data_IF_406943672203
#
_entry.id   IF_406943672203
#
_cell.length_a   1.000
_cell.length_b   1.000
_cell.length_c   1.000
_cell.angle_alpha   90.00
_cell.angle_beta   90.00
_cell.angle_gamma   90.00
#
_symmetry.space_group_name_H-M   'P 1'
#
loop_
_entity.id
_entity.type
_entity.pdbx_description
1 polymer ?
#
# COMPACT_ATOMS: atom_id res chain seq x y z
N UNK A 1 24.07 -23.42 -7.32
CA UNK A 1 23.06 -22.97 -7.35
C UNK A 1 21.61 -23.55 -6.76
N UNK A 2 21.49 -22.88 -5.59
CA UNK A 2 20.33 -23.77 -4.79
C UNK A 2 19.11 -22.41 -5.05
N UNK A 3 18.00 -22.78 -5.58
CA UNK A 3 16.71 -22.35 -5.72
C UNK A 3 16.41 -22.23 -4.18
N UNK A 4 16.26 -21.33 -3.15
CA UNK A 4 15.76 -21.32 -2.23
C UNK A 4 13.67 -21.29 -2.63
N UNK A 5 13.55 -22.21 -2.40
CA UNK A 5 11.94 -22.51 -1.67
C UNK A 5 11.65 -21.79 -0.70
N UNK A 6 10.88 -20.77 -0.67
CA UNK A 6 10.93 -19.91 0.35
C UNK A 6 8.88 -20.75 0.62
N UNK A 7 8.96 -21.48 2.02
CA UNK A 7 7.96 -22.12 2.31
C UNK A 7 7.29 -21.07 2.93
N UNK A 8 6.32 -20.86 2.60
CA UNK A 8 5.11 -20.20 3.47
C UNK A 8 5.00 -20.54 4.95
N UNK A 9 4.99 -19.66 5.48
CA UNK A 9 4.55 -20.01 6.66
C UNK A 9 3.47 -19.51 7.02
N UNK A 10 2.13 -20.77 6.81
CA UNK A 10 1.03 -20.25 7.29
C UNK A 10 0.87 -19.59 8.36
N UNK A 11 0.06 -17.65 8.45
CA UNK A 11 0.03 -17.38 9.28
C UNK A 11 -1.38 -17.29 9.19
N UNK A 12 -2.24 -17.79 10.16
CA UNK A 12 -4.03 -17.94 10.08
C UNK A 12 -4.13 -16.53 11.37
N UNK A 13 -4.52 -15.90 10.39
CA UNK A 13 -5.08 -14.81 10.93
C UNK A 13 -6.39 -14.97 11.40
N UNK A 14 -6.90 -14.85 12.72
CA UNK A 14 -8.63 -14.97 13.37
C UNK A 14 -9.46 -14.04 12.88
N UNK A 15 -10.80 -14.11 12.21
CA UNK A 15 -11.84 -13.34 12.34
C UNK A 15 -12.98 -14.21 13.25
N UNK A 16 -13.01 -13.46 14.29
CA UNK A 16 -14.14 -13.74 14.85
C UNK A 16 -15.51 -13.12 14.82
N UNK A 17 -16.10 -14.22 14.31
CA UNK A 17 -17.83 -13.79 14.93
C UNK A 17 -18.53 -14.85 14.76
N UNK A 18 -19.26 -15.09 15.65
CA UNK A 18 -19.76 -16.38 16.16
C UNK A 18 -20.77 -17.08 15.36
N UNK A 19 -21.25 -18.32 14.91
CA UNK A 19 -22.25 -19.30 14.95
C UNK A 19 -21.84 -21.04 15.81
N UNK A 20 -21.39 -20.73 16.54
CA UNK A 20 -21.60 -22.24 16.91
C UNK A 20 -22.35 -23.11 15.98
N UNK A 21 -21.90 -23.69 14.56
CA UNK A 21 -22.95 -24.78 14.14
C UNK A 21 -22.12 -25.88 13.45
N UNK A 22 -21.57 -26.99 13.87
CA UNK A 22 -20.12 -27.67 13.22
C UNK A 22 -20.89 -27.71 11.50
N UNK A 23 -20.95 -26.88 10.41
CA UNK A 23 -21.44 -27.33 9.23
C UNK A 23 -20.13 -27.48 8.63
N UNK A 24 -19.34 -28.15 7.76
CA UNK A 24 -18.04 -28.06 7.30
C UNK A 24 -17.81 -26.46 6.78
N UNK A 25 -16.86 -26.11 7.04
CA UNK A 25 -16.42 -24.97 6.34
C UNK A 25 -16.30 -24.99 5.30
N UNK A 26 -17.06 -23.88 4.11
CA UNK A 26 -16.74 -23.60 2.69
C UNK A 26 -16.17 -22.82 2.06
N UNK A 27 -14.90 -23.25 2.24
CA UNK A 27 -13.86 -22.40 1.44
C UNK A 27 -13.94 -21.49 -0.05
N UNK A 28 -13.81 -20.59 -0.85
CA UNK A 28 -13.17 -20.12 -1.89
C UNK A 28 -11.60 -20.66 -1.58
N UNK A 29 -11.02 -20.97 -2.97
CA UNK A 29 -9.69 -21.03 -3.23
C UNK A 29 -9.06 -20.65 -4.57
N UNK A 30 -8.52 -19.24 -4.60
CA UNK A 30 -8.14 -18.98 -5.73
C UNK A 30 -6.72 -19.47 -5.94
N UNK A 31 -7.14 -20.25 -7.08
CA UNK A 31 -6.48 -21.23 -7.99
C UNK A 31 -5.76 -20.40 -9.18
N UNK A 32 -5.53 -19.14 -9.06
CA UNK A 32 -5.01 -18.48 -9.54
C UNK A 32 -3.76 -17.70 -9.29
N UNK A 33 -2.92 -17.40 -10.14
CA UNK A 33 -1.46 -16.37 -9.27
C UNK A 33 -1.62 -15.23 -9.58
N UNK A 34 -2.86 -14.57 -8.80
CA UNK A 34 -3.10 -13.23 -8.82
C UNK A 34 -3.70 -12.95 -7.84
N UNK A 35 -3.38 -11.51 -7.56
CA UNK A 35 -4.06 -11.07 -6.04
C UNK A 35 -5.79 -10.85 -6.60
N UNK A 36 -6.53 -11.58 -6.12
CA UNK A 36 -7.86 -11.74 -6.04
C UNK A 36 -8.47 -11.16 -5.19
N UNK A 37 -9.71 -9.63 -5.46
CA UNK A 37 -10.54 -9.31 -4.48
C UNK A 37 -12.40 -9.91 -5.04
N UNK A 38 -13.04 -10.30 -4.26
CA UNK A 38 -14.57 -10.95 -4.91
C UNK A 38 -15.36 -10.38 -3.61
N UNK A 39 -16.61 -10.77 -3.81
CA UNK A 39 -17.34 -10.26 -3.34
C UNK A 39 -18.87 -11.69 -3.20
N UNK A 40 -19.36 -11.95 -2.87
CA UNK A 40 -20.59 -13.11 -2.75
C UNK A 40 -21.88 -12.66 -2.37
N UNK A 41 -22.78 -12.42 -4.10
CA UNK A 41 -23.98 -12.44 -3.92
C UNK A 41 -24.73 -13.16 -4.08
N UNK A 42 -25.88 -13.35 -2.74
CA UNK A 42 -27.02 -14.08 -3.18
C UNK A 42 -27.64 -13.59 -4.71
N UNK A 43 -27.83 -14.34 -5.61
CA UNK A 43 -28.80 -14.43 -6.92
C UNK A 43 -29.27 -15.41 -7.59
N UNK A 44 -29.80 -15.21 -8.28
CA UNK A 44 -29.97 -16.39 -9.40
C UNK A 44 -29.33 -16.87 -10.54
N UNK A 45 -29.21 -17.86 -11.48
CA UNK A 45 -28.48 -18.05 -12.63
C UNK A 45 -29.29 -16.79 -13.87
N UNK A 46 -30.25 -16.11 -13.74
CA UNK A 46 -31.10 -14.94 -14.68
C UNK A 46 -29.96 -14.18 -14.38
N UNK A 47 -30.21 -13.26 -13.55
CA UNK A 47 -29.51 -12.67 -12.62
C UNK A 47 -28.38 -12.08 -12.77
N UNK A 48 -27.41 -13.59 -12.91
CA UNK A 48 -25.94 -13.61 -13.05
C UNK A 48 -25.79 -13.50 -14.29
N UNK A 49 -26.07 -14.35 -15.47
CA UNK A 49 -26.23 -14.19 -16.65
C UNK A 49 -26.29 -12.55 -17.46
N UNK A 50 -27.31 -11.86 -16.69
CA UNK A 50 -27.54 -10.08 -17.23
C UNK A 50 -26.39 -9.58 -16.84
N UNK A 51 -25.79 -9.52 -15.18
CA UNK A 51 -24.75 -9.20 -14.67
C UNK A 51 -23.08 -9.06 -15.43
N UNK A 52 -23.14 -10.64 -16.29
CA UNK A 52 -22.40 -11.13 -17.00
C UNK A 52 -22.07 -10.60 -18.37
N UNK A 53 -23.30 -9.91 -18.38
CA UNK A 53 -23.27 -9.25 -20.00
C UNK A 53 -23.15 -7.50 -20.11
N UNK A 54 -23.23 -7.01 -18.44
CA UNK A 54 -22.20 -5.84 -18.52
C UNK A 54 -21.24 -5.91 -17.57
N UNK A 55 -19.84 -6.18 -17.86
CA UNK A 55 -18.98 -6.21 -16.45
C UNK A 55 -19.11 -4.91 -16.22
N UNK A 56 -19.36 -3.57 -16.50
CA UNK A 56 -19.12 -2.69 -15.50
C UNK A 56 -20.27 -2.48 -14.41
N UNK A 57 -21.35 -3.42 -14.42
CA UNK A 57 -21.96 -3.51 -13.51
C UNK A 57 -21.54 -4.35 -12.13
N UNK A 58 -20.26 -5.19 -12.60
CA UNK A 58 -20.12 -6.55 -11.94
C UNK A 58 -19.29 -5.35 -10.98
N UNK A 59 -18.35 -4.73 -11.45
CA UNK A 59 -17.23 -4.01 -10.76
C UNK A 59 -17.99 -2.57 -9.65
N UNK A 60 -19.20 -1.86 -10.20
CA UNK A 60 -20.03 -1.35 -9.17
C UNK A 60 -20.68 -2.24 -8.21
N UNK A 61 -20.54 -3.51 -8.48
CA UNK A 61 -21.30 -4.45 -7.21
C UNK A 61 -20.08 -4.59 -6.26
N UNK A 62 -19.21 -4.86 -7.00
CA UNK A 62 -17.70 -5.36 -5.72
C UNK A 62 -17.89 -3.56 -5.36
N UNK A 63 -17.43 -2.72 -5.37
CA UNK A 63 -16.83 -1.41 -5.01
C UNK A 63 -18.16 -0.67 -4.25
N UNK A 64 -19.46 -1.42 -4.19
CA UNK A 64 -20.10 -1.26 -3.24
C UNK A 64 -20.04 -1.53 -2.00
N UNK A 65 -19.55 -3.13 -2.08
CA UNK A 65 -19.41 -4.07 -1.14
C UNK A 65 -18.01 -4.07 -0.05
N UNK A 66 -17.00 -3.53 -1.01
CA UNK A 66 -15.76 -3.60 -0.92
C UNK A 66 -14.64 -2.85 -1.56
N UNK A 67 -13.64 -2.20 -0.27
CA UNK A 67 -12.56 -1.39 -0.90
C UNK A 67 -11.84 -1.65 -1.65
N UNK A 68 -12.01 -1.30 -3.26
CA UNK A 68 -11.26 -2.24 -4.21
C UNK A 68 -9.76 -1.75 -3.86
N UNK A 69 -9.28 -0.70 -3.07
CA UNK A 69 -7.75 -0.19 -2.90
C UNK A 69 -7.16 -1.03 -1.89
N UNK A 70 -7.64 -2.10 -1.64
CA UNK A 70 -7.02 -3.17 -0.48
C UNK A 70 -7.13 -4.20 -0.76
N UNK A 71 -6.44 -5.12 -1.49
CA UNK A 71 -6.62 -6.35 -1.96
C UNK A 71 -5.59 -6.73 -1.05
N UNK A 72 -6.42 -8.41 -0.04
CA UNK A 72 -5.66 -8.83 0.57
C UNK A 72 -4.53 -9.82 -0.15
N UNK A 73 -3.57 -10.19 0.22
CA UNK A 73 -2.57 -11.45 -0.81
C UNK A 73 -3.36 -12.23 -0.38
N UNK A 74 -4.10 -13.39 -0.96
CA UNK A 74 -4.85 -14.57 -0.76
C UNK A 74 -5.63 -14.86 0.70
N UNK A 75 -6.51 -14.69 0.17
CA UNK A 75 -7.83 -14.94 1.10
C UNK A 75 -8.63 -16.67 0.61
N UNK A 76 -8.21 -17.28 1.47
CA UNK A 76 -9.03 -18.83 2.18
C UNK A 76 -10.52 -18.19 3.02
N UNK A 77 -11.63 -17.58 2.59
CA UNK A 77 -12.45 -17.32 2.90
C UNK A 77 -13.63 -18.14 3.19
N UNK A 78 -14.09 -17.85 4.39
CA UNK A 78 -15.15 -18.84 5.04
C UNK A 78 -16.61 -17.95 4.49
N UNK A 79 -17.53 -18.79 3.79
CA UNK A 79 -18.57 -18.52 3.23
C UNK A 79 -19.62 -18.41 4.29
N UNK A 80 -20.85 -17.79 3.97
CA UNK A 80 -21.78 -17.39 5.31
C UNK A 80 -22.79 -18.30 4.96
N UNK A 81 -23.79 -18.98 5.14
CA UNK A 81 -24.92 -19.87 5.10
C UNK A 81 -25.16 -19.95 3.54
N UNK A 82 -25.54 -20.88 2.44
CA UNK A 82 -25.57 -21.23 1.25
C UNK A 82 -27.51 -20.09 1.06
N UNK A 83 -27.26 -19.21 0.06
CA UNK A 83 -28.80 -18.73 -0.22
C UNK A 83 -29.62 -19.57 -1.36
N UNK A 84 -30.80 -19.67 -1.13
CA UNK A 84 -32.35 -20.43 -1.25
C UNK A 84 -31.69 -20.68 -2.99
N UNK A 85 -31.07 -18.99 -3.79
CA UNK A 85 -31.08 -19.29 -5.13
C UNK A 85 -29.85 -19.07 -5.99
N UNK A 86 -29.03 -19.79 -4.89
CA UNK A 86 -27.40 -20.22 -4.91
C UNK A 86 -26.95 -18.59 -4.76
N UNK A 87 -25.56 -18.34 -5.69
CA UNK A 87 -25.22 -17.12 -5.09
C UNK A 87 -23.83 -16.98 -6.53
N UNK A 88 -23.72 -15.64 -6.99
CA UNK A 88 -22.50 -15.52 -8.06
C UNK A 88 -21.39 -14.65 -6.91
N UNK A 89 -20.32 -15.47 -7.44
CA UNK A 89 -19.15 -14.82 -6.93
C UNK A 89 -18.50 -13.71 -7.72
N UNK A 90 -18.54 -12.51 -7.83
CA UNK A 90 -17.96 -11.36 -8.75
C UNK A 90 -16.62 -11.20 -7.77
N UNK A 91 -15.69 -11.19 -8.61
CA UNK A 91 -14.42 -10.46 -8.55
C UNK A 91 -13.58 -9.53 -9.48
N UNK A 92 -12.05 -9.14 -9.23
CA UNK A 92 -11.37 -8.84 -9.93
C UNK A 92 -9.88 -9.65 -9.78
N UNK A 93 -9.33 -10.02 -10.75
CA UNK A 93 -7.72 -9.91 -10.65
C UNK A 93 -7.41 -8.34 -10.76
N UNK A 94 -6.16 -8.04 -10.05
CA UNK A 94 -5.28 -7.55 -10.33
C UNK A 94 -3.81 -8.38 -10.54
N UNK A 95 -2.98 -7.76 -11.25
CA UNK A 95 -1.64 -8.23 -11.84
C UNK A 95 -0.97 -6.90 -11.78
N UNK A 96 0.81 -7.46 -10.95
CA UNK A 96 1.75 -6.31 -10.59
C UNK A 96 2.25 -5.99 -12.30
N UNK A 97 2.17 -4.68 -12.02
CA UNK A 97 2.33 -3.68 -13.30
C UNK A 97 1.14 -3.80 -14.76
N UNK A 98 -0.31 -4.68 -14.25
CA UNK A 98 -1.11 -4.07 -15.22
C UNK A 98 -1.84 -2.98 -14.63
N UNK A 99 -2.41 -1.75 -14.92
CA UNK A 99 -3.67 -0.91 -14.54
C UNK A 99 -4.97 -1.56 -14.97
N UNK A 100 -4.98 -2.69 -15.64
CA UNK A 100 -6.04 -3.09 -15.86
C UNK A 100 -6.80 -3.86 -14.87
N UNK A 101 -8.36 -3.65 -14.63
CA UNK A 101 -9.03 -4.41 -13.79
C UNK A 101 -9.74 -6.12 -14.45
N UNK A 102 -9.14 -7.21 -13.88
CA UNK A 102 -9.50 -8.77 -14.89
C UNK A 102 -10.77 -8.85 -13.75
N UNK A 103 -11.99 -8.86 -14.88
CA UNK A 103 -13.33 -8.86 -14.08
C UNK A 103 -13.98 -10.43 -14.46
N UNK A 104 -13.92 -10.81 -13.00
CA UNK A 104 -14.31 -12.46 -12.77
C UNK A 104 -15.80 -12.64 -12.20
N UNK A 105 -16.69 -13.52 -12.63
CA UNK A 105 -17.51 -13.85 -12.42
C UNK A 105 -18.08 -15.40 -12.51
N UNK A 106 -18.46 -15.89 -11.46
CA UNK A 106 -18.68 -17.45 -11.70
C UNK A 106 -19.73 -16.93 -10.48
N UNK A 107 -21.01 -18.41 -11.33
CA UNK A 107 -22.54 -18.57 -10.25
C UNK A 107 -22.04 -19.81 -9.96
N UNK A 108 -23.07 -19.92 -8.62
CA UNK A 108 -22.34 -21.27 -7.64
C UNK A 108 -23.87 -21.37 -7.63
N UNK A 109 -24.65 -22.65 -8.09
CA UNK A 109 -25.81 -22.63 -7.62
C UNK A 109 -26.07 -23.73 -6.51
N UNK A 110 -25.14 -24.28 -6.29
CA UNK A 110 -24.82 -25.31 -5.00
C UNK A 110 -23.58 -25.11 -4.40
N UNK A 111 -23.19 -25.06 -2.92
CA UNK A 111 -22.26 -24.68 -2.39
C UNK A 111 -21.77 -26.03 -2.25
N UNK A 112 -21.08 -26.70 -2.96
CA UNK A 112 -20.32 -27.78 -3.02
C UNK A 112 -18.82 -27.88 -2.62
N UNK A 113 -17.99 -28.48 -2.35
CA UNK A 113 -16.90 -28.66 -2.31
C UNK A 113 -15.94 -27.51 -2.83
N UNK A 114 -14.60 -27.05 -2.16
CA UNK A 114 -14.01 -25.97 -2.21
C UNK A 114 -13.83 -25.48 -3.44
N UNK A 115 -14.76 -23.79 -3.46
CA UNK A 115 -15.35 -23.40 -4.94
C UNK A 115 -13.36 -23.10 -5.38
N UNK A 116 -13.12 -23.63 -6.21
CA UNK A 116 -12.00 -23.04 -6.99
C UNK A 116 -12.21 -22.24 -8.15
N UNK A 117 -11.68 -20.41 -8.08
CA UNK A 117 -11.68 -19.72 -8.82
C UNK A 117 -10.42 -19.40 -9.23
N UNK A 118 -10.36 -19.52 -10.94
CA UNK A 118 -9.59 -19.02 -11.78
C UNK A 118 -9.49 -18.07 -12.84
N UNK A 119 -8.14 -18.18 -13.70
CA UNK A 119 -8.49 -17.42 -14.88
C UNK A 119 -9.34 -17.58 -16.05
N UNK A 120 -9.73 -18.90 -15.61
CA UNK A 120 -11.10 -19.54 -17.17
C UNK A 120 -12.73 -18.69 -16.38
N UNK A 121 -12.51 -18.60 -14.84
CA UNK A 121 -13.19 -17.33 -14.68
C UNK A 121 -14.27 -16.01 -14.98
N UNK A 122 -13.14 -15.61 -15.85
CA UNK A 122 -12.67 -13.88 -16.11
C UNK A 122 -13.03 -13.67 -17.32
N UNK A 123 -14.20 -13.10 -17.39
CA UNK A 123 -15.65 -12.64 -18.25
C UNK A 123 -14.83 -11.21 -19.00
N UNK A 124 -14.11 -10.99 -18.49
CA UNK A 124 -13.63 -9.36 -19.29
C UNK A 124 -11.91 -9.39 -19.62
N UNK A 125 -11.68 -10.30 -20.87
CA UNK A 125 -10.39 -10.00 -21.46
C UNK A 125 -10.73 -8.99 -22.24
N UNK A 126 -9.59 -8.06 -22.64
CA UNK A 126 -9.48 -7.65 -23.41
C UNK A 126 -8.08 -8.29 -24.62
N UNK A 127 -9.11 -9.05 -25.05
CA UNK A 127 -8.83 -10.05 -27.07
C UNK A 127 -7.68 -10.56 -27.21
N UNK A 128 -6.64 -11.00 -25.64
CA UNK A 128 -5.39 -11.54 -26.03
C UNK A 128 -5.78 -13.20 -25.52
N UNK A 129 -5.20 -14.40 -25.71
CA UNK A 129 -4.67 -14.96 -24.57
C UNK A 129 -3.62 -15.01 -23.63
N UNK A 130 -3.90 -15.38 -22.56
CA UNK A 130 -2.51 -15.26 -21.18
C UNK A 130 -1.87 -16.54 -21.41
N UNK A 131 -1.14 -17.03 -22.08
CA UNK A 131 -0.22 -18.00 -21.76
C UNK A 131 0.32 -17.97 -20.63
N UNK A 132 -0.38 -19.00 -19.73
CA UNK A 132 -0.11 -18.98 -18.48
C UNK A 132 1.74 -19.30 -18.58
N UNK A 133 2.72 -18.57 -17.99
CA UNK A 133 4.23 -18.78 -17.45
C UNK A 133 3.56 -18.30 -16.06
N UNK A 134 3.94 -19.54 -15.34
CA UNK A 134 4.20 -19.51 -13.93
C UNK A 134 4.77 -17.98 -13.04
N UNK A 135 4.43 -17.45 -11.97
CA UNK A 135 4.59 -16.68 -11.80
C UNK A 135 5.87 -16.59 -11.13
N UNK A 136 7.29 -16.07 -11.83
CA UNK A 136 8.29 -15.84 -11.52
C UNK A 136 7.76 -14.75 -11.04
N UNK A 137 7.93 -14.26 -9.46
CA UNK A 137 7.84 -12.80 -9.09
C UNK A 137 9.32 -12.24 -9.70
N UNK A 138 8.91 -11.30 -10.85
CA UNK A 138 9.81 -10.36 -11.66
C UNK A 138 10.80 -10.16 -10.41
N UNK A 139 12.56 -10.37 -10.65
CA UNK A 139 13.17 -9.74 -9.41
C UNK A 139 13.15 -8.10 -9.93
N UNK A 140 13.24 -7.27 -8.86
CA UNK A 140 12.95 -5.96 -8.70
C UNK A 140 13.69 -5.05 -9.81
N UNK A 141 13.94 -5.72 -10.71
CA UNK A 141 14.09 -5.23 -12.29
C UNK A 141 12.59 -4.28 -12.93
N UNK A 142 11.51 -4.61 -12.81
CA UNK A 142 10.48 -3.98 -12.81
C UNK A 142 10.14 -2.79 -12.44
N UNK A 143 9.67 -1.30 -12.95
CA UNK A 143 9.65 -0.20 -12.21
C UNK A 143 8.45 -0.70 -11.07
N UNK A 144 8.40 -0.23 -10.02
CA UNK A 144 7.18 0.26 -9.42
C UNK A 144 6.29 0.61 -9.85
N UNK A 145 4.95 0.40 -10.14
CA UNK A 145 3.52 1.54 -10.52
C UNK A 145 2.89 1.93 -9.26
N UNK A 146 2.75 2.87 -9.61
CA UNK A 146 1.96 4.13 -8.29
C UNK A 146 0.16 4.53 -8.41
N UNK A 147 -0.32 3.49 -8.02
CA UNK A 147 -1.69 2.98 -8.55
C UNK A 147 -2.72 2.62 -7.57
N UNK A 148 -2.34 2.42 -6.37
CA UNK A 148 -2.90 2.57 -5.37
C UNK A 148 -3.30 1.07 -4.89
N UNK A 149 -2.71 0.08 -6.28
CA UNK A 149 -3.20 -1.59 -5.74
C UNK A 149 -1.95 -2.35 -4.92
N UNK A 150 -0.67 -1.60 -4.56
CA UNK A 150 0.47 -1.96 -3.51
C UNK A 150 0.35 -3.45 -3.75
N UNK A 151 0.74 -4.23 -5.13
CA UNK A 151 1.11 -5.41 -5.40
C UNK A 151 2.89 -5.41 -5.71
N UNK A 152 2.54 -4.77 -6.32
CA UNK A 152 4.64 -4.56 -6.38
C UNK A 152 5.54 -4.28 -4.95
N UNK A 153 4.11 -4.27 -3.91
CA UNK A 153 4.77 -3.73 -2.55
C UNK A 153 5.27 -5.18 -1.95
N UNK A 154 4.34 -5.90 -2.30
CA UNK A 154 4.36 -7.43 -1.40
C UNK A 154 5.41 -8.49 -1.14
N UNK A 155 6.91 -7.85 -2.31
CA UNK A 155 8.21 -8.31 -2.15
C UNK A 155 8.96 -7.44 -1.36
N UNK A 156 9.08 -6.37 -0.88
CA UNK A 156 9.47 -5.39 -0.63
C UNK A 156 9.25 -5.61 1.42
N UNK A 157 10.76 -5.52 1.36
CA UNK A 157 10.65 -6.02 3.05
C UNK A 157 10.26 -4.39 3.92
N UNK A 158 9.14 -4.32 5.21
CA UNK A 158 10.05 -3.37 6.23
C UNK A 158 10.92 -2.89 6.06
N UNK A 159 11.29 -1.44 6.06
CA UNK A 159 12.67 -0.70 6.55
C UNK A 159 12.42 -0.13 7.76
N UNK A 160 11.18 0.09 8.19
CA UNK A 160 10.91 0.90 9.56
C UNK A 160 9.44 -0.16 9.64
N UNK A 161 9.27 -1.27 10.37
CA UNK A 161 7.86 -1.34 11.04
C UNK A 161 7.42 -0.96 12.86
N UNK A 162 5.88 -0.65 12.95
CA UNK A 162 5.49 -0.76 14.30
C UNK A 162 4.70 -1.64 14.72
N UNK A 163 4.26 -2.08 15.73
CA UNK A 163 3.28 -2.95 16.08
C UNK A 163 2.41 -2.24 16.52
N UNK A 164 0.68 -2.21 15.57
CA UNK A 164 -0.33 -1.70 16.19
C UNK A 164 -0.74 -0.81 17.72
N UNK A 165 -0.02 -1.64 18.80
CA UNK A 165 0.10 -1.32 19.97
C UNK A 165 1.05 -0.29 20.44
N UNK A 166 2.56 -0.32 19.48
CA UNK A 166 3.44 1.26 19.60
C UNK A 166 2.75 2.22 19.79
N UNK A 167 2.82 3.18 20.90
CA UNK A 167 2.80 4.39 20.77
C UNK A 167 4.17 5.16 21.21
N UNK A 168 4.04 6.34 20.30
CA UNK A 168 5.63 6.93 20.81
C UNK A 168 4.95 7.36 22.34
N UNK A 169 5.82 7.84 22.94
CA UNK A 169 6.02 8.61 24.40
C UNK A 169 5.68 10.32 24.27
N UNK A 170 5.88 10.70 23.16
CA UNK A 170 5.94 12.14 23.07
C UNK A 170 6.15 13.05 21.17
N UNK A 171 5.29 13.61 20.91
CA UNK A 171 5.58 14.14 19.82
C UNK A 171 5.80 15.62 20.08
N UNK A 172 5.87 16.51 18.65
CA UNK A 172 6.41 17.52 18.41
C UNK A 172 5.03 18.16 18.22
N UNK A 173 4.84 19.70 19.03
CA UNK A 173 3.52 20.96 18.59
C UNK A 173 4.72 22.12 18.21
N UNK A 174 4.02 22.48 17.06
CA UNK A 174 4.20 23.62 16.63
C UNK A 174 2.80 24.24 16.94
N UNK A 175 3.10 25.79 17.28
CA UNK A 175 1.88 26.62 17.15
C UNK A 175 1.76 28.20 16.57
N UNK A 176 2.99 27.65 15.51
CA UNK A 176 3.56 29.16 14.85
C UNK A 176 4.44 30.04 15.52
N UNK A 177 4.35 30.28 17.24
CA UNK A 177 5.14 30.57 17.83
C UNK A 177 6.96 30.24 18.48
N UNK A 178 6.20 28.73 18.77
CA UNK A 178 6.99 27.58 19.28
C UNK A 178 6.71 26.30 19.08
N UNK A 179 8.19 25.53 18.91
CA UNK A 179 8.36 24.38 18.51
C UNK A 179 8.40 23.03 19.76
N UNK A 180 7.69 22.43 19.94
CA UNK A 180 8.15 21.83 21.79
C UNK A 180 7.74 20.77 21.69
N UNK A 181 8.34 19.71 22.19
CA UNK A 181 7.86 18.38 22.66
C UNK A 181 7.16 17.97 24.06
N UNK A 182 6.34 17.49 23.53
CA UNK A 182 5.39 17.45 24.24
C UNK A 182 4.92 15.86 24.36
N UNK A 183 4.15 15.42 26.00
CA UNK A 183 3.82 14.07 25.68
C UNK A 183 2.72 13.65 25.00
N UNK A 184 2.65 12.16 24.86
CA UNK A 184 1.51 11.72 23.68
C UNK A 184 0.54 11.67 24.38
N UNK A 185 -0.05 12.33 25.58
CA UNK A 185 -1.45 11.95 26.03
C UNK A 185 -1.95 13.72 25.67
N UNK A 186 -1.47 14.37 25.41
CA UNK A 186 -1.69 15.99 25.03
C UNK A 186 -1.74 15.73 23.57
N UNK A 187 -1.75 15.01 22.89
CA UNK A 187 -1.86 15.23 21.02
C UNK A 187 -3.36 14.82 20.94
N UNK A 188 -4.25 15.52 20.00
CA UNK A 188 -5.10 15.78 19.91
C UNK A 188 -5.80 14.84 18.57
N UNK A 189 -4.33 14.36 17.58
CA UNK A 189 -4.06 13.62 16.67
C UNK A 189 -3.43 12.05 16.42
N UNK A 190 -2.77 11.88 17.59
CA UNK A 190 -2.33 10.83 17.53
C UNK A 190 -3.81 9.69 17.39
N UNK A 191 -3.15 8.55 16.47
CA UNK A 191 -3.74 7.28 15.77
C UNK A 191 -4.88 8.06 14.83
N UNK A 192 -4.79 9.13 14.34
CA UNK A 192 -5.74 9.95 13.34
C UNK A 192 -4.96 10.38 12.51
N UNK A 193 -5.42 10.63 10.95
CA UNK A 193 -5.40 11.48 9.81
C UNK A 193 -3.44 10.94 9.76
N UNK A 194 -3.35 9.16 9.87
CA UNK A 194 -1.78 9.06 9.38
C UNK A 194 -1.16 9.21 10.22
N UNK A 195 -1.07 9.31 11.59
CA UNK A 195 -0.09 9.46 12.86
C UNK A 195 0.15 8.36 13.23
N UNK A 196 -0.31 7.37 12.79
CA UNK A 196 -0.45 5.87 13.71
C UNK A 196 -0.23 5.21 12.30
N UNK A 197 1.16 5.26 12.17
CA UNK A 197 2.04 4.14 11.45
C UNK A 197 2.30 2.99 11.47
N UNK A 198 2.29 2.06 10.50
CA UNK A 198 2.28 0.83 11.07
C UNK A 198 3.79 0.75 9.96
N UNK A 199 4.19 1.04 9.01
CA UNK A 199 5.82 0.72 8.33
C UNK A 199 5.98 1.74 7.49
N UNK A 200 7.04 1.57 6.48
CA UNK A 200 7.83 2.27 5.71
C UNK A 200 8.28 0.91 4.91
N UNK A 201 8.12 1.19 3.25
CA UNK A 201 9.59 -0.02 2.88
C UNK A 201 9.94 1.12 1.37
N UNK A 202 10.42 1.26 1.24
CA UNK A 202 11.66 2.02 -0.05
C UNK A 202 12.58 1.08 -0.79
N UNK A 203 12.50 1.41 -2.20
CA UNK A 203 12.72 0.52 -3.53
C UNK A 203 13.36 1.59 -4.05
N UNK A 204 14.74 1.36 -4.55
CA UNK A 204 15.22 2.71 -5.90
C UNK A 204 15.48 1.09 -6.89
N UNK A 205 14.90 2.11 -8.36
CA UNK A 205 15.14 1.41 -9.62
C UNK A 205 15.11 2.47 -10.74
N UNK A 206 15.50 2.74 -11.73
CA UNK A 206 15.43 3.20 -12.87
C UNK A 206 15.78 4.77 -12.44
N UNK A 207 16.88 5.34 -11.74
CA UNK A 207 16.34 6.74 -11.68
C UNK A 207 15.52 7.36 -10.53
N UNK A 208 14.95 6.05 -10.02
CA UNK A 208 13.61 6.68 -9.07
C UNK A 208 13.54 6.16 -7.64
N UNK A 209 13.40 6.98 -6.56
CA UNK A 209 13.08 6.24 -5.12
C UNK A 209 11.68 6.49 -5.06
N UNK A 210 10.76 4.90 -4.71
CA UNK A 210 10.04 4.40 -4.47
C UNK A 210 9.63 4.44 -2.91
N UNK A 211 8.19 4.96 -2.69
CA UNK A 211 8.33 5.28 -1.06
C UNK A 211 6.76 4.38 -0.84
N UNK A 212 6.67 3.46 -0.09
CA UNK A 212 5.61 3.14 0.46
C UNK A 212 4.98 3.47 2.11
N UNK A 213 4.37 4.08 2.23
CA UNK A 213 3.69 4.61 3.85
C UNK A 213 2.23 4.00 3.78
N UNK A 214 2.53 3.05 5.19
CA UNK A 214 1.02 2.21 5.56
C UNK A 214 0.80 2.77 7.14
N UNK A 215 -0.23 3.17 7.86
CA UNK A 215 -0.77 3.36 9.13
C UNK A 215 -1.93 3.05 9.08
N UNK A 216 -1.85 2.57 10.43
CA UNK A 216 -3.35 1.67 10.98
C UNK A 216 -4.79 2.61 11.23
N UNK A 217 -3.88 4.51 11.16
CA UNK A 217 -5.22 5.66 11.15
C UNK A 217 -5.47 5.76 9.97
N UNK A 218 -6.34 6.23 9.44
CA UNK A 218 -6.59 6.77 8.16
C UNK A 218 -6.09 8.22 7.83
N UNK A 219 -5.23 8.14 6.73
CA UNK A 219 -4.41 9.26 6.18
C UNK A 219 -5.89 10.74 5.78
N UNK A 220 -5.47 11.87 6.78
CA UNK A 220 -6.88 13.20 6.43
C UNK A 220 -6.24 13.71 5.30
N UNK A 221 -6.67 14.30 4.69
CA UNK A 221 -7.09 15.45 3.67
C UNK A 221 -5.69 16.46 4.26
N UNK A 222 -4.88 17.39 3.76
CA UNK A 222 -3.70 18.09 5.03
C UNK A 222 -2.61 17.63 5.35
N UNK A 223 -3.28 16.50 6.02
CA UNK A 223 -1.86 15.29 6.56
C UNK A 223 -0.64 15.56 5.75
N UNK A 224 0.57 15.37 6.57
CA UNK A 224 1.63 15.76 5.52
C UNK A 224 2.88 13.99 5.70
N UNK A 225 3.30 13.64 5.14
CA UNK A 225 4.00 12.43 5.14
C UNK A 225 5.62 13.65 5.06
N UNK A 226 6.51 13.67 5.73
CA UNK A 226 7.61 14.41 5.85
C UNK A 226 8.90 12.85 6.19
N UNK A 227 9.96 13.58 5.36
CA UNK A 227 11.11 12.51 5.16
C UNK A 227 12.22 13.43 5.53
N UNK A 228 12.82 13.85 6.42
CA UNK A 228 14.00 14.41 6.87
C UNK A 228 15.07 14.06 6.83
N UNK A 229 16.22 14.60 5.85
CA UNK A 229 17.27 13.99 5.45
C UNK A 229 18.80 14.38 6.13
N UNK A 230 19.72 13.86 6.84
CA UNK A 230 20.64 13.52 7.63
C UNK A 230 21.67 13.55 7.10
N UNK A 231 22.92 14.12 7.09
CA UNK A 231 24.08 13.56 7.14
C UNK A 231 24.88 13.53 8.20
N UNK A 232 24.50 14.03 9.24
CA UNK A 232 24.71 14.05 10.45
C UNK A 232 23.70 14.20 11.62
N UNK A 233 22.89 13.98 12.34
CA UNK A 233 21.83 13.80 13.07
C UNK A 233 22.18 14.60 14.29
N UNK A 234 23.19 15.58 14.50
CA UNK A 234 23.12 16.26 15.29
C UNK A 234 23.40 18.11 14.67
N UNK A 235 23.98 17.84 13.40
CA UNK A 235 22.72 18.78 12.45
C UNK A 235 21.43 18.97 12.15
N UNK A 236 20.93 20.11 11.83
CA UNK A 236 20.20 20.02 10.92
C UNK A 236 19.63 19.32 9.77
N UNK A 237 18.85 19.20 9.84
CA UNK A 237 18.40 18.19 7.74
C UNK A 237 18.83 19.17 6.93
N UNK A 238 19.65 18.51 6.13
CA UNK A 238 20.62 19.25 4.43
C UNK A 238 19.15 19.22 3.97
N UNK A 239 18.00 17.99 3.58
CA UNK A 239 17.09 18.55 3.22
C UNK A 239 15.72 17.68 3.78
N UNK A 240 14.44 18.30 3.34
CA UNK A 240 13.29 17.35 3.46
C UNK A 240 12.53 16.99 2.18
N UNK A 241 11.97 15.97 1.99
CA UNK A 241 10.91 15.31 1.39
C UNK A 241 9.60 15.67 1.81
N UNK A 242 8.38 16.19 1.17
CA UNK A 242 7.27 16.34 1.98
C UNK A 242 6.12 15.89 0.82
N UNK A 243 5.31 14.95 1.31
CA UNK A 243 4.31 14.41 0.79
C UNK A 243 2.85 15.14 1.58
N UNK A 244 2.26 15.93 1.15
CA UNK A 244 0.83 16.45 1.77
C UNK A 244 0.35 16.18 0.39
N UNK A 245 -0.61 15.20 1.77
CA UNK A 245 -1.71 14.44 1.60
C UNK A 245 -2.97 15.16 1.08
N UNK A 246 -2.88 14.59 -0.84
CA UNK A 246 -3.87 15.67 -1.45
C UNK A 246 -3.86 15.23 -2.77
N UNK A 247 -4.94 15.89 -3.69
CA UNK A 247 -5.31 14.93 -4.95
C UNK A 247 -5.28 16.35 -5.46
N UNK A 248 -4.56 16.41 -6.56
CA UNK A 248 -3.54 15.46 -7.55
C UNK A 248 -2.17 15.45 -6.33
N UNK A 249 -1.77 13.93 -6.10
CA UNK A 249 -0.79 13.96 -4.87
C UNK A 249 1.07 14.60 -5.67
N UNK A 250 1.51 15.33 -5.15
CA UNK A 250 2.77 16.36 -5.43
C UNK A 250 3.91 15.45 -4.48
N UNK A 251 4.85 15.08 -4.74
CA UNK A 251 6.11 15.41 -3.87
C UNK A 251 6.89 16.17 -4.27
N UNK A 252 7.11 17.00 -2.90
CA UNK A 252 7.97 18.41 -2.62
C UNK A 252 9.18 17.75 -2.50
N UNK A 253 10.32 18.83 -2.70
CA UNK A 253 12.32 19.08 -1.85
C UNK A 253 12.20 20.09 -1.43
N UNK A 254 12.64 20.45 -0.22
CA UNK A 254 12.60 21.58 0.78
C UNK A 254 14.68 21.27 1.34
N UNK A 255 15.34 22.58 0.53
CA UNK A 255 16.16 22.32 0.99
C UNK A 255 16.87 24.50 1.64
N UNK A 256 17.77 24.27 2.64
CA UNK A 256 18.11 25.49 3.17
C UNK A 256 18.39 26.93 2.29
N UNK A 257 18.95 26.39 0.99
CA UNK A 257 19.19 27.65 0.14
C UNK A 257 17.61 27.55 -0.81
N UNK A 258 17.12 27.03 -0.82
CA UNK A 258 15.11 26.75 -1.65
C UNK A 258 14.79 28.41 -1.30
N UNK A 259 14.08 29.12 -2.34
CA UNK A 259 13.14 30.47 -1.84
C UNK A 259 11.64 29.71 -1.57
N UNK A 260 11.36 28.68 -2.52
CA UNK A 260 10.45 27.48 -2.92
C UNK A 260 10.53 26.18 -3.13
N UNK A 261 9.62 25.23 -2.74
CA UNK A 261 10.25 23.53 -2.60
C UNK A 261 9.99 23.27 -4.48
N UNK A 262 11.14 22.40 -4.72
CA UNK A 262 11.04 21.40 -6.30
C UNK A 262 10.00 20.45 -5.92
N UNK A 263 9.09 20.51 -6.85
CA UNK A 263 8.13 19.36 -7.39
C UNK A 263 8.83 18.05 -7.71
N UNK A 264 9.52 16.97 -7.36
CA UNK A 264 10.73 16.08 -7.54
C UNK A 264 9.93 14.59 -7.76
N UNK A 265 8.00 14.37 -7.75
CA UNK A 265 7.47 13.66 -8.14
C UNK A 265 6.25 13.29 -7.78
N UNK A 266 5.44 12.39 -7.61
CA UNK A 266 4.14 12.15 -7.62
C UNK A 266 3.78 11.23 -6.24
N UNK A 267 2.69 10.90 -5.98
CA UNK A 267 2.32 9.92 -5.25
C UNK A 267 0.58 9.48 -5.80
N UNK A 268 0.15 8.30 -4.71
CA UNK A 268 -1.28 8.46 -4.42
C UNK A 268 -1.57 7.78 -3.41
N UNK A 269 -2.56 8.22 -3.08
CA UNK A 269 -2.64 7.09 -1.86
C UNK A 269 -4.44 6.91 -1.20
N UNK A 270 -4.52 6.01 -0.67
CA UNK A 270 -6.05 5.62 -0.56
C UNK A 270 -6.17 6.17 1.50
N UNK A 271 -6.80 5.10 1.69
CA UNK A 271 -7.40 5.71 3.39
C UNK A 271 -6.40 4.87 4.18
N UNK A 272 -5.64 4.13 4.14
CA UNK A 272 -4.22 3.05 4.82
C UNK A 272 -3.05 3.57 3.94
N UNK A 273 -2.83 3.57 3.26
CA UNK A 273 -1.17 3.49 2.43
C UNK A 273 -1.48 4.76 1.81
N UNK A 274 -0.23 4.98 0.94
CA UNK A 274 0.43 5.90 0.27
C UNK A 274 1.41 5.40 -0.07
N UNK A 275 1.78 5.71 -1.71
CA UNK A 275 2.81 5.25 -2.86
C UNK A 275 3.30 6.10 -3.23
N UNK A 276 4.63 6.60 -3.28
CA UNK A 276 5.32 7.73 -4.58
C UNK A 276 6.77 7.57 -4.91
N UNK A 277 6.32 8.16 -6.19
CA UNK A 277 7.69 7.74 -6.94
C UNK A 277 8.37 8.64 -6.85
N UNK A 278 9.29 9.53 -6.69
CA UNK A 278 10.62 10.26 -6.41
C UNK A 278 11.63 10.01 -7.58
N UNK A 279 12.10 11.20 -8.05
CA UNK A 279 13.12 11.40 -8.91
C UNK A 279 14.48 11.88 -8.04
N UNK A 280 15.14 10.84 -8.36
CA UNK A 280 16.41 10.63 -7.77
C UNK A 280 17.73 12.20 -8.28
N UNK A 281 17.32 12.05 -9.56
CA UNK A 281 18.12 13.19 -10.04
C UNK A 281 17.90 14.65 -9.90
N UNK A 282 16.96 14.75 -9.15
CA UNK A 282 16.24 15.97 -8.04
C UNK A 282 17.16 16.33 -7.43
N UNK A 283 17.94 15.32 -6.45
CA UNK A 283 18.65 15.22 -5.21
C UNK A 283 19.91 16.27 -5.64
N UNK A 284 20.26 16.03 -7.27
CA UNK A 284 21.24 17.02 -7.57
C UNK A 284 21.52 18.26 -7.17
N UNK A 285 20.44 19.29 -6.95
CA UNK A 285 19.86 20.48 -6.93
C UNK A 285 20.27 20.30 -5.65
N UNK A 286 20.67 19.54 -4.81
CA UNK A 286 21.04 20.14 -2.89
C UNK A 286 22.33 19.32 -3.18
N UNK A 287 23.08 18.27 -4.16
CA UNK A 287 24.42 17.84 -3.36
C UNK A 287 25.13 18.30 -4.69
N UNK A 288 25.12 18.52 -5.38
CA UNK A 288 25.49 18.30 -7.15
C UNK A 288 25.38 17.34 -7.63
N UNK A 289 26.16 16.54 -8.80
CA UNK A 289 26.02 15.92 -9.87
C UNK A 289 25.91 14.17 -8.75
N UNK A 290 24.79 13.35 -9.23
CA UNK A 290 25.06 12.04 -7.99
C UNK A 290 26.19 11.04 -8.25
N UNK A 291 26.44 11.44 -9.50
CA UNK A 291 27.74 9.94 -9.81
C UNK A 291 29.00 10.69 -9.40
N UNK A 292 29.02 12.11 -9.35
CA UNK A 292 30.38 12.82 -8.47
C UNK A 292 29.72 12.36 -6.86
N UNK A 293 29.00 12.57 -6.34
CA UNK A 293 29.14 11.93 -4.72
C UNK A 293 30.15 11.10 -4.02
N UNK A 294 30.66 11.49 -3.41
CA UNK A 294 31.50 11.01 -2.33
C UNK A 294 30.41 9.69 -2.13
N UNK A 295 30.91 8.73 -2.02
CA UNK A 295 30.21 7.32 -1.61
C UNK A 295 30.13 7.38 -0.26
N UNK A 296 31.09 7.67 0.62
CA UNK A 296 30.54 8.03 1.99
C UNK A 296 29.54 8.86 2.27
N UNK A 297 28.95 9.77 1.82
CA UNK A 297 28.08 10.59 1.95
C UNK A 297 26.77 9.85 1.62
N UNK A 298 26.50 9.22 0.69
CA UNK A 298 25.28 8.39 0.55
C UNK A 298 25.62 7.10 1.53
N UNK A 299 26.67 6.66 2.10
CA UNK A 299 26.59 5.46 3.16
C UNK A 299 26.30 6.26 4.74
N UNK A 300 26.05 7.60 4.62
CA UNK A 300 25.93 8.20 6.25
C UNK A 300 24.47 8.75 5.85
N UNK A 301 23.92 8.96 4.28
CA UNK A 301 22.56 9.92 4.33
C UNK A 301 21.55 8.66 4.95
N UNK A 302 20.43 9.70 5.83
CA UNK A 302 19.42 8.66 6.96
C UNK A 302 18.41 9.63 6.81
N UNK A 303 17.40 9.00 7.20
CA UNK A 303 15.95 9.61 6.73
C UNK A 303 14.97 9.82 7.53
N UNK A 304 14.58 10.75 8.68
CA UNK A 304 13.77 10.51 9.34
C UNK A 304 12.58 10.90 9.08
N UNK A 305 11.09 9.59 9.10
CA UNK A 305 10.30 9.77 8.32
C UNK A 305 9.16 10.50 9.65
N UNK A 306 8.05 11.48 9.56
CA UNK A 306 7.48 11.75 10.24
C UNK A 306 6.04 12.05 9.55
N UNK A 307 4.55 12.33 10.43
CA UNK A 307 3.57 12.50 10.08
C UNK A 307 2.96 13.55 10.52
N UNK A 308 3.28 15.08 9.93
CA UNK A 308 2.70 15.80 10.61
C UNK A 308 1.08 16.02 10.05
N UNK A 309 0.20 16.20 10.95
CA UNK A 309 -0.98 16.64 11.20
C UNK A 309 -1.31 18.31 11.68
N UNK A 310 -1.84 19.34 10.44
CA UNK A 310 -2.55 20.05 10.75
C UNK A 310 -3.40 20.68 11.37
N UNK A 311 -4.05 21.48 12.21
CA UNK A 311 -5.09 22.15 12.84
C UNK A 311 -5.46 23.12 13.31
N UNK A 312 -6.55 23.54 13.81
CA UNK A 312 -6.59 25.17 13.73
C UNK A 312 -5.60 26.08 15.29
N UNK A 313 -4.50 26.22 14.05
CA UNK A 313 -3.62 27.02 14.40
C UNK A 313 -2.04 26.58 15.29
N UNK A 314 -2.08 24.61 15.07
CA UNK A 314 -1.43 24.20 15.91
C UNK A 314 -0.81 22.72 15.32
N UNK A 315 0.34 22.46 14.62
CA UNK A 315 0.53 21.74 14.12
C UNK A 315 1.22 20.14 15.31
N UNK A 316 0.86 19.08 14.97
CA UNK A 316 1.60 17.96 15.85
C UNK A 316 2.13 17.00 14.04
N UNK A 317 3.14 16.90 14.88
CA UNK A 317 4.09 15.98 14.03
C UNK A 317 4.41 14.52 14.86
N UNK A 318 4.39 13.87 14.16
CA UNK A 318 4.45 12.39 15.18
C UNK A 318 6.07 11.52 14.44
N UNK A 319 6.62 11.34 15.15
CA UNK A 319 8.13 10.78 14.65
C UNK A 319 7.95 8.88 14.38
N UNK A 320 8.08 8.61 12.81
CA UNK A 320 8.21 7.27 12.67
C UNK A 320 8.99 6.55 11.80
N UNK A 321 10.38 6.93 12.44
CA UNK A 321 11.04 6.44 12.80
C UNK A 321 12.38 6.58 11.74
N UNK A 322 13.43 5.74 11.79
CA UNK A 322 14.76 6.02 11.27
C UNK A 322 14.90 5.07 9.76
N UNK A 323 15.63 5.37 8.12
CA UNK A 323 15.70 4.75 7.24
C UNK A 323 17.28 5.04 7.13
N UNK A 324 18.43 4.47 7.07
CA UNK A 324 19.24 4.52 6.44
C UNK A 324 19.53 4.35 4.58
N UNK A 325 19.97 5.20 4.09
CA UNK A 325 20.09 5.08 2.63
C UNK A 325 20.59 4.06 2.14
N UNK A 326 21.50 3.57 2.32
CA UNK A 326 22.52 2.16 2.49
C UNK A 326 21.55 0.76 2.47
N UNK A 327 20.80 0.73 3.48
CA UNK A 327 19.42 0.02 3.67
C UNK A 327 18.37 0.09 3.05
N UNK A 328 18.29 1.13 1.31
CA UNK A 328 16.95 1.00 0.65
C UNK A 328 17.68 -0.66 -0.34
N UNK A 329 16.75 -0.84 -0.70
CA UNK A 329 16.53 -2.40 -1.58
C UNK A 329 17.07 -1.67 -2.52
N UNK A 330 18.02 -2.07 -4.17
CA UNK A 330 18.15 -1.60 -4.44
C UNK A 330 19.13 -0.29 -4.92
N UNK A 331 19.72 0.33 -3.89
CA UNK A 331 20.97 0.84 -3.59
C UNK A 331 22.15 0.41 -3.78
N UNK A 332 22.93 0.34 -4.81
CA UNK A 332 24.08 -0.33 -5.04
C UNK A 332 25.07 0.60 -5.75
#
# INVERSE_FOLDING_TARGET
>A
MNAIRLRFVMMVVAVLAGVAGAGSAREIVNAHDAVLRYVVVPTDQATHDRNIADPARIVEIIAAQTDLRYVPPAGLDVLPSQPADGAAIYGVYAYAGDIRWHVLARYVPVWTRPIRLSANDIIVRDSQPVTTAGWTVPPLATSIVIDNRYLDWEHIPYHVYFDQRARPETFVRDDGRSRTTVPIDSSLFWARAGSNLEGIKLAVNSGMVYTMVSAYSAFAEQSLVVAYAYLDRREPAVFSIELPVTRPGIVFLWWSTAEKPAAIGRFVYDRFHLEAEIELHALETVFGPIDELDPDILARLSFDFAVVVPGSGVYEEFFGGTVFARDIVGFR
#
